data_IF_476535312021
#
_entry.id   IF_476535312021
#
_cell.length_a   1.000
_cell.length_b   1.000
_cell.length_c   1.000
_cell.angle_alpha   90.00
_cell.angle_beta   90.00
_cell.angle_gamma   90.00
#
_symmetry.space_group_name_H-M   'P 1'
#
loop_
_entity.id
_entity.type
_entity.pdbx_description
1 polymer ?
#
# COMPACT_ATOMS: atom_id res chain seq x y z
N UNK A 1 13.20 14.84 37.36
CA UNK A 1 13.67 14.87 35.27
C UNK A 1 13.53 13.60 34.57
N UNK A 2 12.19 13.10 34.20
CA UNK A 2 12.02 11.91 33.91
C UNK A 2 10.22 11.76 33.54
N UNK A 3 10.03 12.45 32.45
CA UNK A 3 8.87 12.89 32.17
C UNK A 3 9.01 13.36 30.57
N UNK A 4 9.66 13.07 29.44
CA UNK A 4 9.81 13.49 28.25
C UNK A 4 9.53 12.72 26.90
N UNK A 5 10.44 11.73 27.27
CA UNK A 5 10.44 10.55 26.29
C UNK A 5 9.22 9.40 26.26
N UNK A 6 8.15 9.37 27.02
CA UNK A 6 7.01 8.84 27.07
C UNK A 6 5.84 9.79 26.34
N UNK A 7 5.67 10.93 26.50
CA UNK A 7 5.15 12.00 25.71
C UNK A 7 5.55 11.62 24.19
N UNK A 8 6.62 12.01 23.81
CA UNK A 8 7.40 11.70 22.28
C UNK A 8 6.79 10.30 21.41
N UNK A 9 6.58 9.15 22.36
CA UNK A 9 6.40 7.91 21.88
C UNK A 9 4.96 8.10 21.66
N UNK A 10 4.41 8.61 22.09
CA UNK A 10 2.51 9.02 21.75
C UNK A 10 1.91 9.06 20.61
N UNK A 11 2.85 10.74 20.56
CA UNK A 11 2.77 11.53 19.52
C UNK A 11 3.41 10.69 17.98
N UNK A 12 3.50 10.00 17.85
CA UNK A 12 3.97 9.19 16.39
C UNK A 12 3.35 7.80 16.09
N UNK A 13 2.73 7.59 17.63
CA UNK A 13 1.51 6.65 17.77
C UNK A 13 0.12 7.11 17.22
N UNK A 14 -0.22 8.19 17.49
CA UNK A 14 -1.74 8.89 17.17
C UNK A 14 -1.44 9.35 16.32
N UNK A 15 -2.38 8.84 15.56
CA UNK A 15 -2.19 9.51 13.60
C UNK A 15 -3.14 11.24 13.97
N UNK A 16 -3.03 12.04 15.66
CA UNK A 16 -3.63 13.19 15.47
C UNK A 16 -2.97 14.65 14.42
N UNK A 17 -1.68 14.02 14.02
CA UNK A 17 -1.06 15.04 13.37
C UNK A 17 -1.19 14.74 11.83
N UNK A 18 -2.24 13.99 11.21
CA UNK A 18 -1.65 13.16 9.62
C UNK A 18 -1.93 15.09 9.20
N UNK A 19 -1.26 15.72 8.14
CA UNK A 19 -0.84 16.93 7.59
C UNK A 19 -2.22 17.34 6.83
N UNK A 20 -2.74 18.17 7.04
CA UNK A 20 -3.97 18.56 6.45
C UNK A 20 -3.89 18.30 4.80
N UNK A 21 -2.76 18.30 4.26
CA UNK A 21 -2.42 17.93 2.88
C UNK A 21 -2.46 16.75 2.47
N UNK A 22 -2.54 15.77 3.32
CA UNK A 22 -2.89 14.27 3.28
C UNK A 22 -4.37 13.74 2.13
N UNK A 23 -5.25 14.73 2.79
CA UNK A 23 -6.29 14.83 2.02
C UNK A 23 -6.36 15.25 0.67
N UNK A 24 -5.62 16.08 0.24
CA UNK A 24 -5.37 16.12 -1.13
C UNK A 24 -5.10 15.90 -1.59
N UNK A 25 -3.81 14.98 -1.07
CA UNK A 25 -3.17 14.18 -2.38
C UNK A 25 -3.87 12.73 -1.91
N UNK A 26 -4.66 12.31 -1.13
CA UNK A 26 -5.88 11.41 -1.56
C UNK A 26 -6.89 11.35 -2.05
N UNK A 27 -7.72 12.87 -2.28
CA UNK A 27 -8.57 13.39 -3.32
C UNK A 27 -7.85 13.36 -4.58
N UNK A 28 -6.58 14.05 -4.70
CA UNK A 28 -5.96 14.46 -5.89
C UNK A 28 -5.54 12.29 -6.43
N UNK A 29 -5.39 11.71 -5.42
CA UNK A 29 -5.34 10.31 -6.27
C UNK A 29 -6.66 9.71 -7.42
N UNK A 30 -7.87 9.60 -6.05
CA UNK A 30 -8.84 9.46 -6.55
C UNK A 30 -9.37 10.31 -7.84
N UNK A 31 -9.21 11.85 -8.09
CA UNK A 31 -10.00 12.53 -9.03
C UNK A 31 -8.82 12.05 -10.42
N UNK A 32 -7.49 11.38 -10.24
CA UNK A 32 -6.35 11.29 -11.28
C UNK A 32 -6.77 9.62 -11.66
N UNK A 33 -7.09 8.84 -10.72
CA UNK A 33 -7.63 7.38 -11.14
C UNK A 33 -8.73 7.81 -11.97
N UNK A 34 -9.84 8.25 -11.50
CA UNK A 34 -10.92 8.20 -12.35
C UNK A 34 -10.91 9.00 -13.86
N UNK A 35 -9.81 10.06 -13.52
CA UNK A 35 -9.46 10.58 -15.27
C UNK A 35 -8.86 9.60 -15.76
N UNK A 36 -7.94 8.41 -15.56
CA UNK A 36 -7.31 7.78 -16.63
C UNK A 36 -8.22 6.85 -16.57
N UNK A 37 -9.45 6.47 -16.04
CA UNK A 37 -10.43 5.25 -16.03
C UNK A 37 -11.40 5.55 -17.08
N UNK A 38 -11.57 7.07 -17.21
CA UNK A 38 -12.08 7.30 -18.54
C UNK A 38 -11.54 7.44 -19.57
N UNK A 39 -10.44 8.18 -19.72
CA UNK A 39 -9.48 8.04 -20.60
C UNK A 39 -9.33 6.77 -21.19
N UNK A 40 -9.10 5.96 -20.26
CA UNK A 40 -8.59 4.32 -20.89
C UNK A 40 -10.10 4.17 -21.41
N UNK A 41 -11.58 4.31 -21.24
CA UNK A 41 -12.60 3.50 -21.84
C UNK A 41 -12.39 4.34 -22.71
N UNK A 42 -12.80 5.56 -23.51
CA UNK A 42 -12.29 5.97 -24.45
C UNK A 42 -11.07 5.68 -25.80
N UNK A 43 -10.26 5.46 -25.24
CA UNK A 43 -8.96 5.21 -25.80
C UNK A 43 -9.03 3.73 -26.36
N UNK A 44 -9.71 3.16 -25.62
CA UNK A 44 -9.55 1.57 -25.47
C UNK A 44 -10.99 0.41 -25.83
N UNK A 45 -12.10 1.39 -26.54
CA UNK A 45 -13.29 0.89 -26.46
C UNK A 45 -13.53 -0.79 -26.78
N UNK A 46 -14.47 -1.09 -25.66
CA UNK A 46 -14.38 -2.66 -26.28
C UNK A 46 -13.30 -4.03 -25.04
N UNK A 47 -12.17 -3.32 -24.79
CA UNK A 47 -11.61 -3.84 -23.85
C UNK A 47 -11.55 -3.67 -22.81
N UNK A 48 -10.99 -5.05 -21.71
CA UNK A 48 -11.54 -4.83 -20.36
C UNK A 48 -9.92 -4.24 -20.12
N UNK A 49 -10.40 -3.83 -18.59
CA UNK A 49 -9.32 -2.77 -17.91
C UNK A 49 -7.99 -4.06 -17.92
N UNK A 50 -6.93 -3.10 -18.01
CA UNK A 50 -5.67 -3.88 -17.52
C UNK A 50 -5.39 -4.57 -16.27
N UNK A 51 -5.82 -5.46 -15.90
CA UNK A 51 -5.73 -6.43 -15.06
C UNK A 51 -4.45 -6.85 -14.71
N UNK A 52 -3.32 -6.66 -13.27
CA UNK A 52 -2.01 -7.32 -12.94
C UNK A 52 -1.99 -8.43 -13.62
N UNK A 53 -2.88 -9.17 -13.37
CA UNK A 53 -2.75 -10.34 -14.45
C UNK A 53 -2.23 -10.41 -15.83
N UNK A 54 -2.95 -9.91 -16.56
CA UNK A 54 -2.69 -9.70 -17.60
C UNK A 54 -1.60 -9.21 -18.27
N UNK A 55 -0.41 -8.80 -17.45
CA UNK A 55 0.89 -8.65 -17.56
C UNK A 55 2.10 -9.54 -17.24
N UNK A 56 1.84 -10.34 -16.27
CA UNK A 56 2.10 -11.03 -15.55
C UNK A 56 1.71 -12.28 -15.39
N UNK A 57 2.00 -13.28 -16.53
CA UNK A 57 1.54 -14.95 -16.57
C UNK A 57 1.55 -15.64 -15.38
N UNK A 58 2.28 -15.29 -14.37
CA UNK A 58 2.38 -16.43 -13.03
C UNK A 58 1.20 -15.94 -11.99
N UNK A 59 0.34 -14.35 -12.56
CA UNK A 59 -0.56 -14.26 -11.80
C UNK A 59 -1.94 -14.63 -12.27
N UNK A 60 -1.78 -14.80 -13.69
CA UNK A 60 -2.67 -15.35 -14.05
C UNK A 60 -3.48 -16.65 -13.15
N UNK A 61 -5.22 -16.84 -12.71
CA UNK A 61 -5.37 -17.53 -11.96
C UNK A 61 -5.27 -17.57 -10.28
N UNK A 62 -3.91 -17.15 -10.33
CA UNK A 62 -3.62 -16.81 -9.00
C UNK A 62 -4.96 -15.71 -8.34
N UNK A 63 -5.55 -14.73 -8.45
CA UNK A 63 -6.31 -13.89 -8.09
C UNK A 63 -7.70 -14.37 -8.54
N UNK A 64 -7.70 -15.54 -9.20
CA UNK A 64 -9.58 -16.25 -9.29
C UNK A 64 -9.19 -16.89 -8.08
N UNK A 65 -8.12 -17.82 -7.55
CA UNK A 65 -8.01 -18.98 -6.76
C UNK A 65 -8.05 -18.64 -5.23
N UNK A 66 -8.25 -17.69 -5.02
CA UNK A 66 -8.19 -16.80 -3.74
C UNK A 66 -6.58 -17.59 -2.87
N UNK A 67 -5.75 -18.20 -4.27
CA UNK A 67 -4.36 -18.16 -3.16
C UNK A 67 -3.72 -17.00 -2.93
N UNK A 68 -4.24 -15.41 -3.52
CA UNK A 68 -3.41 -14.70 -3.41
C UNK A 68 -3.07 -13.87 -2.16
N UNK A 69 -4.35 -14.45 -1.15
CA UNK A 69 -4.41 -14.50 0.16
C UNK A 69 -3.39 -14.78 1.26
N UNK A 70 -2.93 -15.89 0.57
CA UNK A 70 -1.69 -16.83 1.31
C UNK A 70 -0.46 -16.38 0.90
N UNK A 71 -0.33 -15.68 -0.32
CA UNK A 71 0.59 -15.19 -1.17
C UNK A 71 0.90 -13.97 0.11
N UNK A 72 0.13 -12.68 0.05
CA UNK A 72 0.10 -11.77 0.49
C UNK A 72 0.23 -11.96 2.10
N UNK A 73 -0.37 -12.90 2.56
CA UNK A 73 0.24 -13.28 4.33
C UNK A 73 1.80 -13.82 4.18
N UNK A 74 2.19 -14.48 3.27
CA UNK A 74 3.91 -14.89 3.21
C UNK A 74 4.68 -13.66 3.13
N UNK A 75 4.46 -12.78 2.16
CA UNK A 75 4.92 -11.63 1.60
C UNK A 75 5.00 -10.58 2.98
N UNK A 76 4.03 -10.52 3.87
CA UNK A 76 3.86 -9.66 4.99
C UNK A 76 4.64 -10.00 5.82
N UNK A 77 4.60 -11.99 6.18
CA UNK A 77 5.34 -12.41 6.98
C UNK A 77 7.32 -12.47 6.82
N UNK A 78 7.35 -12.09 5.60
CA UNK A 78 8.72 -12.03 5.19
C UNK A 78 9.14 -10.38 5.43
N UNK A 79 8.22 -9.59 5.01
CA UNK A 79 8.61 -8.18 5.18
C UNK A 79 8.73 -8.19 7.22
N UNK A 80 7.98 -8.71 7.73
CA UNK A 80 8.02 -8.85 9.24
C UNK A 80 9.48 -9.16 9.63
N UNK A 81 10.11 -9.89 9.18
CA UNK A 81 11.35 -10.89 9.63
C UNK A 81 12.44 -9.56 9.22
N UNK A 82 12.39 -9.06 7.83
CA UNK A 82 12.94 -8.10 7.09
C UNK A 82 12.99 -7.05 8.37
N UNK A 83 11.75 -6.81 8.90
CA UNK A 83 11.88 -5.28 9.19
C UNK A 83 12.25 -5.39 10.71
N UNK A 84 12.31 -6.75 11.18
CA UNK A 84 12.63 -6.62 12.71
C UNK A 84 14.36 -7.41 12.37
N UNK A 85 14.92 -7.80 11.58
CA UNK A 85 16.23 -7.96 11.40
C UNK A 85 16.75 -6.02 11.29
N UNK A 86 16.26 -5.70 10.20
CA UNK A 86 16.70 -4.26 9.94
C UNK A 86 16.97 -3.48 11.09
N UNK A 87 16.16 -3.48 12.17
CA UNK A 87 15.61 -2.35 13.38
C UNK A 87 16.44 -3.01 14.12
N UNK A 88 17.04 -4.38 14.33
CA UNK A 88 17.91 -4.66 15.23
C UNK A 88 19.30 -4.75 14.79
N UNK A 89 19.58 -4.31 13.53
CA UNK A 89 21.08 -3.88 12.66
C UNK A 89 21.26 -2.71 12.80
N UNK A 90 20.58 -1.57 13.38
CA UNK A 90 20.45 -0.14 12.97
C UNK A 90 20.03 -0.02 14.57
N UNK A 91 19.84 -0.42 15.41
CA UNK A 91 19.90 -0.59 17.18
C UNK A 91 21.39 -0.93 17.75
N UNK A 92 22.38 -0.91 16.76
CA UNK A 92 23.90 -0.90 17.26
C UNK A 92 24.75 0.08 16.59
#
# INVERSE_FOLDING_TARGET
MSSDSADSVGEFIQGESEPSSSWVFLAMGIVLSLVTLILHGMLFPGRDLPVISDILPIFEGVFDSGIWFFILGIMMGVFAIIATMMTEATSE
#
